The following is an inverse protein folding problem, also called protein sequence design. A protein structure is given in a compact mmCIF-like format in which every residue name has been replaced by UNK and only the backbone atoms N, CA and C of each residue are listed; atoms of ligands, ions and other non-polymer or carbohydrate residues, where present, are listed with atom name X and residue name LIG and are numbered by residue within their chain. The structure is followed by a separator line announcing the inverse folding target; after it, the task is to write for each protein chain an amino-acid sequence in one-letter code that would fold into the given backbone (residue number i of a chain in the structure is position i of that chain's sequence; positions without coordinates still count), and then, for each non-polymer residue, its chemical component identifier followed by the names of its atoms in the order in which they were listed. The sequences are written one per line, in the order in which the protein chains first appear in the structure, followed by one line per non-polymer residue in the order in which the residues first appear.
data_IF_755434158364
#
_entry.id   IF_755434158364
#
_cell.length_a   1.000
_cell.length_b   1.000
_cell.length_c   1.000
_cell.angle_alpha   90.00
_cell.angle_beta   90.00
_cell.angle_gamma   90.00
#
_symmetry.space_group_name_H-M   'P 1'
#
loop_
_entity.id
_entity.type
_entity.pdbx_description
1 polymer ?
#
# COMPACT_ATOMS: atom_id res chain seq x y z
N UNK A 1 -8.79 10.82 -7.05
CA UNK A 1 -8.10 9.46 -6.08
C UNK A 1 -6.69 9.29 -5.98
N UNK A 2 -5.96 9.36 -4.97
CA UNK A 2 -4.60 9.37 -4.94
C UNK A 2 -3.85 7.81 -5.52
N UNK A 3 -2.54 8.04 -5.73
CA UNK A 3 -2.06 6.50 -6.51
C UNK A 3 -1.16 6.30 -5.62
N UNK A 4 -0.80 4.77 -5.21
CA UNK A 4 0.71 4.63 -4.95
C UNK A 4 0.81 3.36 -5.10
N UNK A 5 2.32 3.63 -5.61
CA UNK A 5 3.36 1.90 -5.92
C UNK A 5 4.42 1.89 -4.96
N UNK A 6 4.80 0.99 -5.68
CA UNK A 6 6.06 0.56 -4.37
C UNK A 6 6.59 -1.14 -5.21
N UNK A 7 7.82 -0.55 -4.46
CA UNK A 7 8.79 -2.38 -4.23
C UNK A 7 9.08 -2.88 -3.51
N UNK A 8 9.49 -4.04 -2.95
CA UNK A 8 10.64 -4.74 -1.79
C UNK A 8 11.20 -5.99 -2.41
N UNK A 9 12.51 -5.49 -2.45
CA UNK A 9 13.58 -6.47 -2.76
C UNK A 9 13.85 -7.41 -1.37
N UNK A 10 14.00 -8.90 -1.91
CA UNK A 10 13.40 -9.68 -1.25
C UNK A 10 15.29 -10.53 -1.11
N UNK A 11 16.06 -10.28 -1.89
CA UNK A 11 17.38 -10.51 -2.38
C UNK A 11 18.19 -9.55 -1.96
N UNK A 12 18.12 -8.93 -1.16
CA UNK A 12 19.28 -7.64 -0.59
C UNK A 12 19.76 -6.67 -1.46
N UNK A 13 19.03 -6.92 -2.78
CA UNK A 13 19.51 -5.72 -3.71
C UNK A 13 18.68 -4.42 -3.83
N UNK A 14 19.03 -3.50 -4.08
CA UNK A 14 18.40 -2.15 -4.08
C UNK A 14 16.98 -2.14 -4.67
N UNK A 15 15.86 -1.78 -4.65
CA UNK A 15 14.95 -1.67 -5.44
C UNK A 15 14.97 -1.01 -6.62
N UNK A 16 13.96 -1.16 -7.89
CA UNK A 16 14.15 -0.58 -8.82
C UNK A 16 13.31 0.36 -8.81
N UNK A 17 13.91 1.42 -8.38
CA UNK A 17 13.02 2.75 -8.61
C UNK A 17 12.63 3.29 -9.84
N UNK A 18 13.78 2.83 -10.79
CA UNK A 18 12.96 3.50 -12.26
C UNK A 18 12.04 2.68 -12.42
N UNK A 19 11.80 1.15 -12.34
CA UNK A 19 10.40 0.49 -12.33
C UNK A 19 9.59 1.42 -11.52
N UNK A 20 9.62 1.74 -9.89
CA UNK A 20 8.47 2.23 -9.56
C UNK A 20 8.17 3.70 -9.93
N UNK A 21 9.28 4.64 -10.14
CA UNK A 21 8.97 5.97 -11.01
C UNK A 21 8.18 5.28 -12.37
N UNK A 22 8.03 4.55 -13.16
CA UNK A 22 7.12 4.32 -14.34
C UNK A 22 6.34 4.14 -13.91
N UNK A 23 6.02 2.79 -13.43
CA UNK A 23 4.32 2.69 -12.28
C UNK A 23 3.81 4.14 -12.19
N UNK A 24 4.56 5.05 -11.08
CA UNK A 24 3.67 5.69 -10.45
C UNK A 24 3.72 7.05 -11.40
N UNK A 25 4.11 7.06 -12.66
CA UNK A 25 4.16 7.74 -13.74
C UNK A 25 2.38 7.58 -14.46
N UNK A 26 2.43 6.53 -14.54
CA UNK A 26 0.82 6.19 -15.17
C UNK A 26 -0.21 6.00 -14.27
N UNK A 27 0.54 6.49 -12.70
CA UNK A 27 -1.04 6.78 -12.22
C UNK A 27 -1.36 8.06 -12.10
N UNK A 28 -0.74 9.24 -12.72
CA UNK A 28 -0.87 10.21 -13.13
C UNK A 28 -2.70 11.08 -13.02
N UNK A 29 -3.16 10.40 -13.89
CA UNK A 29 -4.56 10.46 -13.81
C UNK A 29 -5.38 10.67 -12.40
N UNK A 30 -4.95 9.47 -11.48
CA UNK A 30 -5.63 9.37 -10.16
C UNK A 30 -5.31 10.41 -9.50
N UNK A 31 -4.05 11.06 -9.39
CA UNK A 31 -3.27 12.01 -8.61
C UNK A 31 -2.79 13.10 -9.52
N UNK A 32 -3.17 14.06 -9.70
CA UNK A 32 -2.26 15.44 -10.92
C UNK A 32 -1.67 16.10 -10.29
N UNK A 33 -2.07 16.35 -8.60
CA UNK A 33 -1.86 17.39 -8.19
C UNK A 33 -0.08 17.51 -7.06
N UNK A 34 0.30 16.65 -7.02
CA UNK A 34 1.79 16.20 -7.09
C UNK A 34 2.20 15.16 -7.22
N UNK A 35 3.66 14.67 -7.02
CA UNK A 35 4.19 13.27 -6.81
C UNK A 35 5.38 13.44 -6.11
N UNK A 36 6.00 11.71 -5.42
CA UNK A 36 7.02 12.41 -4.60
C UNK A 36 6.90 10.46 -4.63
N UNK A 37 8.73 10.15 -4.81
CA UNK A 37 9.28 9.03 -4.16
C UNK A 37 10.43 9.18 -3.02
N UNK A 38 10.47 7.88 -2.70
CA UNK A 38 11.35 7.55 -1.61
C UNK A 38 11.78 6.43 -1.91
N UNK A 39 13.00 6.29 -1.89
CA UNK A 39 13.64 4.66 -1.93
C UNK A 39 14.71 4.76 -0.78
N UNK A 40 14.92 3.72 -0.30
CA UNK A 40 15.71 2.98 1.41
C UNK A 40 16.55 1.72 1.32
N UNK A 41 17.08 1.64 0.57
CA UNK A 41 17.48 -0.23 0.39
C UNK A 41 17.02 -0.69 -0.29
N UNK A 42 16.37 -2.00 0.52
CA UNK A 42 15.63 -3.05 -0.52
C UNK A 42 14.05 -2.51 -0.52
N UNK A 43 13.45 -0.95 -0.68
CA UNK A 43 12.53 -0.55 -0.97
C UNK A 43 12.02 0.51 -1.27
N UNK A 44 11.83 0.94 -2.34
CA UNK A 44 11.09 1.84 -3.16
C UNK A 44 9.62 2.15 -3.09
N UNK A 45 9.21 3.76 -2.96
CA UNK A 45 7.79 3.43 -2.57
C UNK A 45 7.69 4.82 -3.72
N UNK A 46 6.57 5.33 -4.22
CA UNK A 46 5.97 5.62 -5.14
C UNK A 46 4.41 6.62 -4.96
N UNK A 47 4.52 7.79 -5.02
CA UNK A 47 2.95 8.64 -4.65
C UNK A 47 2.78 9.50 -6.19
N UNK A 48 1.11 9.31 -6.17
CA UNK A 48 0.90 10.09 -7.09
C UNK A 48 -0.76 11.45 -6.33
N UNK A 49 -0.96 12.10 -5.92
CA UNK A 49 -1.66 13.02 -4.72
C UNK A 49 -2.65 13.82 -5.31
N UNK A 50 -3.89 13.51 -5.26
CA UNK A 50 -5.36 14.39 -5.27
C UNK A 50 -5.30 14.88 -3.75
N UNK A 51 -5.21 16.64 -4.09
CA UNK A 51 -4.98 16.85 -2.71
C UNK A 51 -6.56 17.16 -2.55
N UNK A 52 -6.99 16.38 -1.54
CA UNK A 52 -8.81 16.72 -0.49
C UNK A 52 -8.54 17.01 1.09
N UNK A 53 -8.25 16.19 1.72
CA UNK A 53 -8.36 16.25 3.07
C UNK A 53 -7.10 17.50 3.92
N UNK A 54 -5.89 17.68 3.09
CA UNK A 54 -4.85 18.72 3.42
C UNK A 54 -4.20 19.16 2.22
N UNK A 55 -4.79 20.11 1.66
CA UNK A 55 -3.89 21.14 1.04
C UNK A 55 -2.53 21.44 1.40
N UNK A 56 -2.44 21.33 2.12
CA UNK A 56 -0.44 21.74 2.09
C UNK A 56 0.09 20.80 1.87
N UNK A 57 1.58 21.34 1.31
CA UNK A 57 2.67 20.40 1.44
C UNK A 57 3.03 19.44 2.15
N UNK A 58 2.80 19.98 3.89
CA UNK A 58 3.02 18.94 5.02
C UNK A 58 2.73 17.79 5.48
N UNK A 59 1.74 17.41 4.30
CA UNK A 59 1.06 15.69 4.19
C UNK A 59 1.30 15.43 2.45
N UNK A 60 2.55 15.91 2.32
CA UNK A 60 3.31 15.23 0.39
C UNK A 60 3.13 13.79 0.92
N UNK A 61 3.31 13.20 -0.35
CA UNK A 61 3.74 11.65 0.11
C UNK A 61 4.42 11.06 -0.95
N UNK A 62 5.29 10.08 -1.09
CA UNK A 62 5.70 9.46 0.44
C UNK A 62 5.85 9.90 1.84
N UNK A 63 5.40 9.76 2.63
CA UNK A 63 5.58 10.29 3.63
C UNK A 63 6.44 9.94 4.96
N UNK A 64 7.86 10.70 5.13
CA UNK A 64 8.39 9.90 5.74
C UNK A 64 8.85 10.33 7.67
N UNK A 65 8.92 9.63 8.00
CA UNK A 65 9.20 10.71 9.95
C UNK A 65 11.03 9.78 10.11
N UNK A 66 11.95 9.80 10.04
CA UNK A 66 12.85 9.87 10.33
C UNK A 66 13.50 9.23 11.65
N UNK A 67 13.01 9.90 12.40
CA UNK A 67 12.47 9.48 13.97
C UNK A 67 12.43 8.12 14.15
N UNK A 68 10.81 7.81 13.68
CA UNK A 68 10.24 6.79 13.79
C UNK A 68 10.74 5.53 12.98
N UNK A 69 11.33 5.52 12.22
CA UNK A 69 12.16 4.92 11.08
C UNK A 69 11.25 4.60 10.40
N UNK A 70 9.99 5.36 9.89
CA UNK A 70 8.85 4.93 8.93
C UNK A 70 8.85 5.80 7.83
N UNK A 71 8.39 4.92 6.61
CA UNK A 71 7.87 5.59 5.59
C UNK A 71 6.41 5.04 4.72
N UNK A 72 5.80 6.20 4.30
CA UNK A 72 4.70 5.25 3.98
C UNK A 72 4.00 6.21 2.73
N UNK A 73 3.37 5.21 1.95
CA UNK A 73 2.66 5.65 0.74
C UNK A 73 0.91 5.47 0.54
N UNK A 74 -0.03 6.13 0.65
CA UNK A 74 -1.40 5.96 1.16
C UNK A 74 -2.28 6.25 -0.02
N UNK A 75 -3.36 6.00 0.14
CA UNK A 75 -4.69 6.25 -1.21
C UNK A 75 -5.78 5.81 -0.03
N UNK A 76 -6.49 6.97 0.29
CA UNK A 76 -7.71 6.77 1.18
C UNK A 76 -8.21 7.92 1.50
N UNK A 77 -9.20 8.08 2.55
CA UNK A 77 -10.09 9.18 3.42
C UNK A 77 -9.54 8.46 4.86
N UNK A 78 -9.46 8.53 5.84
CA UNK A 78 -9.56 8.12 7.34
C UNK A 78 -10.64 9.29 7.38
N UNK A 79 -12.17 9.02 8.04
CA UNK A 79 -13.27 9.77 8.07
C UNK A 79 -12.62 9.70 9.83
N UNK A 80 -12.27 8.96 10.69
CA UNK A 80 -11.94 9.28 12.15
C UNK A 80 -10.43 10.00 12.62
N UNK A 81 -9.94 10.74 12.06
CA UNK A 81 -8.86 11.03 11.79
C UNK A 81 -8.54 11.93 12.86
N UNK A 82 -9.76 13.03 13.28
CA UNK A 82 -9.08 13.86 14.35
C UNK A 82 -9.44 13.04 15.66
N UNK A 83 -10.27 12.51 15.86
CA UNK A 83 -10.72 11.51 16.81
C UNK A 83 -9.35 10.72 17.35
N UNK A 84 -8.75 9.85 16.53
CA UNK A 84 -7.35 9.40 16.38
C UNK A 84 -6.17 10.72 16.75
N UNK A 85 -5.88 10.98 16.36
CA UNK A 85 -5.09 12.45 16.32
C UNK A 85 -5.46 13.04 18.19
N UNK A 86 -6.52 13.04 18.30
CA UNK A 86 -6.37 13.68 20.11
C UNK A 86 -5.72 12.04 20.81
N UNK A 87 -6.30 10.86 20.71
CA UNK A 87 -5.85 10.07 21.14
C UNK A 87 -4.24 9.57 21.10
N UNK A 88 -3.71 9.75 20.23
CA UNK A 88 -2.47 10.33 19.78
C UNK A 88 -1.70 11.32 20.49
N UNK A 89 -1.98 12.30 20.49
CA UNK A 89 -1.87 13.72 21.31
C UNK A 89 -1.24 13.01 22.81
N UNK A 90 -2.81 12.39 23.28
CA UNK A 90 -2.73 11.93 24.78
C UNK A 90 -1.21 10.96 25.03
N UNK A 91 -0.82 10.26 24.19
CA UNK A 91 0.08 9.80 23.96
C UNK A 91 1.35 10.35 24.05
N UNK A 92 1.28 11.65 24.03
CA UNK A 92 2.73 12.32 23.43
C UNK A 92 3.13 12.54 22.17
N UNK A 93 2.61 12.04 21.19
CA UNK A 93 2.61 12.26 19.42
C UNK A 93 2.62 13.84 19.54
N UNK A 94 3.56 14.39 18.20
CA UNK A 94 3.35 15.76 18.01
C UNK A 94 2.47 15.94 16.66
N UNK A 95 2.20 16.46 15.99
CA UNK A 95 1.80 16.70 14.84
C UNK A 95 2.26 18.11 13.99
N UNK A 96 2.62 17.35 12.93
CA UNK A 96 3.03 18.61 11.82
C UNK A 96 2.53 19.24 10.78
N UNK A 97 1.45 17.86 10.21
CA UNK A 97 0.03 18.47 9.05
C UNK A 97 -1.17 18.53 9.59
N UNK A 98 -1.95 18.82 8.95
CA UNK A 98 -3.54 18.89 8.97
C UNK A 98 -4.55 17.95 9.07
N UNK A 99 -3.74 17.16 8.56
CA UNK A 99 -4.02 15.30 7.42
C UNK A 99 -4.27 14.18 8.44
N UNK A 100 -4.91 13.35 7.47
CA UNK A 100 -5.42 11.89 8.13
C UNK A 100 -4.16 11.29 7.97
N UNK A 101 -2.78 11.46 6.74
CA UNK A 101 -1.84 10.74 6.38
C UNK A 101 -0.46 10.51 7.86
N UNK A 102 -0.83 11.99 8.50
CA UNK A 102 0.62 11.79 9.47
C UNK A 102 -0.19 11.11 10.34
N UNK A 103 -1.44 11.04 10.98
CA UNK A 103 -2.28 10.07 11.65
C UNK A 103 -2.08 8.97 11.72
N UNK A 104 -2.14 9.00 9.93
CA UNK A 104 -2.27 7.02 10.09
C UNK A 104 -0.50 6.33 10.15
N UNK A 105 0.32 7.54 9.77
CA UNK A 105 1.21 7.09 10.09
C UNK A 105 2.10 6.85 11.59
N UNK A 106 1.13 7.98 12.39
CA UNK A 106 1.65 7.57 13.82
C UNK A 106 0.60 6.62 14.59
N UNK A 107 -0.34 6.55 14.12
CA UNK A 107 -1.18 5.60 14.40
C UNK A 107 -0.34 4.19 14.39
N UNK A 108 0.29 3.81 12.82
CA UNK A 108 0.62 2.39 13.02
C UNK A 108 1.99 2.37 14.09
N UNK A 109 2.76 3.32 14.05
CA UNK A 109 3.86 3.45 14.98
C UNK A 109 3.24 3.12 16.80
N UNK A 110 1.97 3.41 16.86
CA UNK A 110 1.27 3.47 18.49
C UNK A 110 1.00 1.74 18.37
N UNK A 111 0.34 1.49 17.48
CA UNK A 111 -0.79 0.59 17.65
C UNK A 111 -0.36 -0.95 16.74
N UNK A 112 0.87 -0.71 15.91
CA UNK A 112 1.14 -1.19 15.12
C UNK A 112 -0.23 -1.96 13.98
N UNK A 113 -0.57 -3.36 13.99
CA UNK A 113 -1.47 -3.91 13.03
C UNK A 113 -2.74 -3.60 13.98
N UNK A 114 -2.92 -3.43 14.86
CA UNK A 114 -3.86 -3.49 16.17
C UNK A 114 -4.65 -1.70 15.78
N UNK A 115 -3.74 -1.28 14.90
CA UNK A 115 -4.50 0.31 14.33
C UNK A 115 -5.76 0.14 13.44
N UNK A 116 -5.81 -1.65 12.28
CA UNK A 116 -6.42 -1.06 11.52
C UNK A 116 -8.38 -1.18 12.24
N UNK A 117 -8.30 -2.08 13.18
CA UNK A 117 -9.85 -2.24 13.43
C UNK A 117 -10.03 -0.52 13.98
N UNK A 118 -9.57 0.32 14.21
CA UNK A 118 -9.46 1.91 14.81
C UNK A 118 -10.13 2.70 13.55
N UNK A 119 -9.57 2.00 12.37
CA UNK A 119 -9.99 2.97 11.43
C UNK A 119 -11.09 3.05 10.80
N UNK A 120 -11.56 4.25 10.52
CA UNK A 120 -12.98 4.23 9.71
C UNK A 120 -13.06 5.10 8.44
N UNK A 121 -12.69 4.70 7.11
CA UNK A 121 -12.26 5.43 6.45
C UNK A 121 -12.05 4.08 4.79
N UNK A 122 -11.77 4.65 4.32
CA UNK A 122 -11.37 3.96 2.61
C UNK A 122 -10.14 4.19 2.30
N UNK A 123 -9.15 3.01 2.49
CA UNK A 123 -8.13 3.04 2.33
C UNK A 123 -6.97 1.87 1.68
N UNK A 124 -6.11 1.94 1.50
CA UNK A 124 -4.95 1.04 0.85
C UNK A 124 -3.33 2.19 1.18
N UNK A 125 -2.73 1.44 1.67
CA UNK A 125 -1.55 2.04 1.88
C UNK A 125 -0.34 1.02 2.47
N UNK A 126 1.12 1.17 1.81
CA UNK A 126 2.22 0.82 2.51
C UNK A 126 2.95 1.26 3.53
N UNK A 127 3.27 0.85 4.24
CA UNK A 127 4.22 1.23 5.56
C UNK A 127 5.76 0.50 5.47
N UNK A 128 7.13 1.07 5.44
CA UNK A 128 7.98 0.36 5.45
C UNK A 128 8.41 1.14 7.09
N UNK A 129 9.40 -0.08 7.47
CA UNK A 129 9.82 -0.05 8.69
C UNK A 129 11.43 -0.21 8.32
N UNK A 130 12.30 0.98 8.54
CA UNK A 130 13.82 0.64 8.43
C UNK A 130 14.68 -0.03 9.32
N UNK A 131 14.27 -0.23 10.26
CA UNK A 131 14.75 -0.85 11.60
C UNK A 131 14.52 -2.32 11.55
N UNK A 132 13.17 -2.85 11.32
CA UNK A 132 12.58 -4.05 11.35
C UNK A 132 12.72 -4.90 9.93
N UNK A 133 13.31 -3.82 8.88
CA UNK A 133 13.24 -4.22 7.24
C UNK A 133 11.49 -5.16 7.04
N UNK A 134 10.68 -4.55 7.28
CA UNK A 134 9.40 -5.10 7.30
C UNK A 134 8.50 -4.25 6.21
N UNK A 135 7.78 -4.12 5.59
CA UNK A 135 6.72 -3.57 4.64
C UNK A 135 5.43 -4.60 5.05
N UNK A 136 4.86 -3.08 5.63
CA UNK A 136 3.36 -3.69 6.33
C UNK A 136 2.31 -2.77 4.85
N UNK A 137 1.25 -3.96 4.53
CA UNK A 137 0.87 -3.79 3.40
C UNK A 137 -0.83 -3.77 4.02
N UNK A 138 -2.36 -2.74 3.98
CA UNK A 138 -3.36 -2.96 4.36
C UNK A 138 -3.92 -2.29 3.19
N UNK A 139 -5.69 -2.85 3.78
CA UNK A 139 -6.31 -2.15 2.30
C UNK A 139 -8.00 -1.89 3.40
N UNK A 140 -8.76 -1.17 3.20
CA UNK A 140 -9.83 -1.35 3.79
C UNK A 140 -10.88 -2.69 3.94
N UNK A 141 -11.85 -2.71 4.91
CA UNK A 141 -12.62 -3.73 4.52
C UNK A 141 -13.47 -4.12 3.67
N UNK A 142 -13.85 -3.00 2.55
CA UNK A 142 -14.80 -3.61 1.79
C UNK A 142 -13.96 -3.43 0.20
N UNK A 143 -12.76 -3.02 0.52
CA UNK A 143 -11.87 -3.16 -0.51
C UNK A 143 -12.00 -1.92 -1.32
N UNK A 144 -13.24 -0.50 -0.95
CA UNK A 144 -12.81 0.62 -1.80
C UNK A 144 -11.82 1.12 -2.33
N UNK A 145 -10.67 1.22 -1.92
CA UNK A 145 -9.37 1.62 -2.65
C UNK A 145 -8.55 0.36 -3.09
N UNK A 146 -8.09 0.41 -4.21
CA UNK A 146 -7.98 -0.97 -5.44
C UNK A 146 -5.90 -0.72 -4.46
N UNK A 147 -5.92 -2.09 -4.50
CA UNK A 147 -4.40 -2.20 -4.35
C UNK A 147 -3.85 -4.15 -4.66
N UNK A 148 -3.07 -3.67 -5.77
CA UNK A 148 -2.38 -5.11 -6.66
C UNK A 148 -1.09 -5.94 -6.16
N UNK A 149 -0.45 -6.66 -6.57
CA UNK A 149 0.39 -7.22 -5.83
C UNK A 149 0.53 -7.77 -7.33
N UNK A 150 2.24 -8.16 -7.61
CA UNK A 150 2.91 -9.02 -8.28
C UNK A 150 3.96 -9.54 -7.62
N UNK A 151 3.94 -10.79 -7.22
CA UNK A 151 5.29 -11.38 -6.57
C UNK A 151 6.29 -12.27 -6.90
N UNK A 152 7.38 -12.27 -7.03
CA UNK A 152 8.08 -13.43 -7.68
C UNK A 152 8.98 -14.19 -6.00
N UNK A 153 9.70 -14.70 -5.96
CA UNK A 153 10.87 -15.31 -5.24
C UNK A 153 12.05 -13.85 -4.74
N UNK A 154 11.78 -12.60 -6.15
CA UNK A 154 13.13 -11.49 -5.72
C UNK A 154 12.35 -10.60 -5.11
N UNK A 155 11.28 -10.77 -5.38
CA UNK A 155 10.15 -8.69 -4.97
C UNK A 155 8.93 -9.11 -5.03
N UNK A 156 8.39 -8.23 -4.08
CA UNK A 156 6.78 -8.12 -4.30
C UNK A 156 7.07 -6.63 -4.60
N UNK A 157 6.18 -6.55 -5.63
CA UNK A 157 5.81 -5.04 -6.30
C UNK A 157 4.35 -4.62 -5.88
N UNK A 158 4.06 -3.57 -5.98
CA UNK A 158 2.31 -3.34 -5.50
C UNK A 158 1.98 -1.90 -6.25
N UNK A 159 0.85 -1.71 -6.80
CA UNK A 159 0.03 -0.51 -7.23
C UNK A 159 -0.91 -0.66 -7.07
N UNK A 160 -2.24 0.96 -7.19
CA UNK A 160 -3.10 1.04 -7.58
C UNK A 160 -4.00 0.71 -8.18
N UNK A 161 -3.39 0.23 -9.62
CA UNK A 161 -3.92 -0.38 -10.63
C UNK A 161 -3.41 -1.67 -11.72
N UNK A 162 -4.22 -2.19 -12.29
CA UNK A 162 -3.03 -2.89 -13.03
C UNK A 162 -2.69 -2.48 -14.31
N UNK A 163 -3.00 -1.40 -15.05
CA UNK A 163 -2.08 -0.64 -16.16
C UNK A 163 -0.57 -0.50 -16.07
N UNK A 164 -0.83 0.42 -14.41
CA UNK A 164 -0.01 1.39 -13.70
C UNK A 164 0.63 -0.25 -13.26
N UNK A 165 0.67 -0.86 -12.99
CA UNK A 165 1.67 -2.06 -12.56
C UNK A 165 2.70 -3.05 -13.54
N UNK A 166 1.82 -3.20 -14.61
CA UNK A 166 2.78 -3.25 -16.06
C UNK A 166 3.73 -2.64 -16.40
N UNK A 167 3.58 -1.44 -16.17
CA UNK A 167 4.49 -0.53 -16.53
C UNK A 167 6.01 -0.47 -15.68
N UNK A 168 6.21 -1.56 -14.84
CA UNK A 168 6.62 -1.96 -14.12
C UNK A 168 7.71 -2.90 -15.20
N UNK A 169 7.20 -3.23 -16.11
CA UNK A 169 8.13 -3.62 -16.76
C UNK A 169 8.16 -5.36 -17.12
N UNK A 170 7.87 -5.90 -16.35
CA UNK A 170 8.41 -7.45 -15.56
C UNK A 170 7.51 -8.01 -15.33
N UNK A 171 6.51 -7.68 -15.75
CA UNK A 171 4.78 -8.39 -15.02
C UNK A 171 4.14 -9.10 -16.44
N UNK A 172 4.04 -9.81 -16.50
CA UNK A 172 3.51 -10.45 -17.62
C UNK A 172 1.82 -9.64 -17.74
N UNK A 173 1.75 -9.48 -19.27
CA UNK A 173 0.09 -9.02 -19.78
C UNK A 173 -0.77 -10.40 -20.02
N UNK A 174 -0.40 -12.00 -19.71
CA UNK A 174 -1.32 -12.36 -19.86
C UNK A 174 -2.22 -12.78 -19.29
N UNK A 175 -3.13 -12.98 -19.75
CA UNK A 175 -4.76 -13.24 -19.46
C UNK A 175 -5.10 -14.35 -18.40
N UNK A 176 -5.71 -14.44 -16.74
CA UNK A 176 -6.17 -15.26 -16.32
C UNK A 176 -7.28 -15.67 -16.58
N UNK A 177 -7.23 -17.35 -17.51
CA UNK A 177 -8.74 -17.88 -17.87
C UNK A 177 -9.45 -17.94 -17.17
N UNK A 178 -9.23 -17.80 -15.83
CA UNK A 178 -10.58 -18.27 -14.85
C UNK A 178 -11.24 -16.93 -14.39
N UNK A 179 -9.94 -15.78 -13.97
CA UNK A 179 -10.78 -14.20 -14.09
C UNK A 179 -11.53 -13.99 -15.21
N UNK A 180 -10.97 -13.97 -16.57
CA UNK A 180 -11.27 -13.75 -17.74
C UNK A 180 -12.85 -14.26 -17.45
N UNK A 181 -13.18 -15.98 -17.22
CA UNK A 181 -14.68 -16.48 -17.39
C UNK A 181 -15.38 -15.41 -16.73
N UNK A 182 -14.74 -15.34 -15.22
CA UNK A 182 -15.78 -14.48 -14.62
C UNK A 182 -16.10 -13.57 -14.48
N UNK A 183 -15.27 -12.54 -15.29
CA UNK A 183 -15.30 -10.99 -15.77
C UNK A 183 -16.52 -10.98 -16.87
N UNK A 184 -16.49 -12.07 -17.97
CA UNK A 184 -17.75 -12.50 -18.91
C UNK A 184 -19.00 -12.45 -18.22
N UNK A 185 -18.92 -13.67 -17.20
CA UNK A 185 -20.21 -14.38 -16.99
C UNK A 185 -20.40 -13.28 -15.97
N UNK A 186 -20.31 -12.36 -14.96
CA UNK A 186 -20.58 -12.19 -13.85
C UNK A 186 -20.89 -10.79 -13.92
N UNK A 187 -21.09 -9.98 -15.09
CA UNK A 187 -21.09 -8.24 -14.93
C UNK A 187 -19.44 -7.88 -14.68
N UNK A 188 -17.98 -8.33 -15.21
CA UNK A 188 -17.07 -7.59 -14.63
C UNK A 188 -16.27 -8.10 -13.32
N UNK A 189 -17.10 -8.79 -12.57
CA UNK A 189 -17.13 -9.32 -11.39
C UNK A 189 -15.41 -10.39 -11.52
N UNK A 190 -14.21 -9.94 -10.59
CA UNK A 190 -13.55 -10.82 -10.53
C UNK A 190 -13.30 -10.98 -9.03
N UNK A 191 -13.65 -12.20 -8.15
CA UNK A 191 -13.68 -12.85 -7.35
C UNK A 191 -11.83 -12.57 -6.72
N UNK A 192 -11.70 -12.06 -5.87
CA UNK A 192 -10.20 -11.96 -4.99
C UNK A 192 -9.70 -13.06 -4.42
N UNK A 193 -8.49 -13.93 -4.75
CA UNK A 193 -7.61 -12.86 -4.81
C UNK A 193 -7.27 -12.39 -6.03
N UNK A 194 -7.83 -12.92 -7.47
CA UNK A 194 -7.92 -13.22 -8.21
C UNK A 194 -7.80 -11.54 -8.86
N UNK A 195 -7.01 -11.23 -10.16
CA UNK A 195 -7.16 -9.90 -11.28
C UNK A 195 -7.32 -10.82 -12.55
N UNK A 196 -7.54 -9.87 -13.77
CA UNK A 196 -7.41 -10.44 -14.87
C UNK A 196 -5.92 -10.66 -15.79
N UNK A 197 -5.14 -10.33 -14.63
CA UNK A 197 -4.02 -10.98 -15.41
C UNK A 197 -3.22 -11.60 -14.06
N UNK A 198 -2.68 -12.89 -14.87
CA UNK A 198 -2.00 -14.02 -14.12
C UNK A 198 -0.89 -13.48 -13.52
N UNK A 199 -0.52 -14.22 -12.44
CA UNK A 199 0.05 -13.31 -11.58
C UNK A 199 0.18 -12.74 -10.64
N UNK A 200 -1.01 -11.73 -10.84
CA UNK A 200 -1.24 -10.68 -10.20
C UNK A 200 -2.64 -10.66 -8.97
N UNK A 201 -2.23 -10.21 -8.14
CA UNK A 201 -3.13 -10.64 -6.83
C UNK A 201 -3.73 -9.20 -6.60
N UNK A 202 -4.73 -9.19 -5.82
CA UNK A 202 -5.75 -8.42 -5.06
C UNK A 202 -5.86 -8.19 -3.93
N UNK A 203 -5.32 -7.25 -3.14
CA UNK A 203 -4.88 -7.30 -2.16
C UNK A 203 -5.96 -7.86 -1.31
N UNK A 204 -6.60 -9.03 -0.70
CA UNK A 204 -7.75 -8.92 -0.14
C UNK A 204 -8.09 -8.22 1.05
N UNK A 205 -9.61 -7.81 1.62
CA UNK A 205 -9.43 -6.84 2.41
C UNK A 205 -9.25 -7.48 3.71
N UNK A 206 -7.58 -7.24 4.20
CA UNK A 206 -7.10 -7.49 5.18
C UNK A 206 -5.37 -7.02 4.96
N UNK A 207 -4.70 -7.26 5.81
CA UNK A 207 -3.04 -6.88 5.86
C UNK A 207 -2.07 -7.96 5.32
N UNK A 208 -1.29 -7.41 4.47
CA UNK A 208 -0.39 -8.45 4.34
C UNK A 208 0.94 -8.08 4.86
N UNK A 209 1.86 -8.76 5.78
CA UNK A 209 2.89 -8.66 5.99
C UNK A 209 4.22 -8.98 5.12
N UNK A 210 4.73 -8.47 4.88
CA UNK A 210 5.97 -8.35 3.85
C UNK A 210 7.42 -8.59 4.28
N UNK A 211 7.66 -9.37 5.24
CA UNK A 211 9.23 -9.55 5.52
C UNK A 211 10.29 -9.67 5.07
N UNK A 212 11.29 -8.92 5.09
CA UNK A 212 12.14 -9.89 4.88
C UNK A 212 13.22 -10.50 5.44
N UNK A 213 12.29 -11.95 5.49
CA UNK A 213 13.51 -12.84 6.02
C UNK A 213 14.88 -13.29 5.83
N UNK A 214 16.05 -13.60 6.55
CA UNK A 214 17.01 -13.89 6.48
C UNK A 214 17.02 -15.80 6.90
N UNK A 215 17.10 -16.42 5.89
CA UNK A 215 17.18 -18.12 5.54
C UNK A 215 15.36 -18.91 6.04
N UNK A 216 15.04 -18.88 4.95
CA UNK A 216 13.63 -20.20 4.86
C UNK A 216 12.74 -19.33 3.97
N UNK A 217 12.42 -20.22 2.35
CA UNK A 217 11.67 -19.18 1.59
C UNK A 217 10.17 -19.83 1.80
N UNK A 218 9.40 -19.15 3.06
CA UNK A 218 7.97 -19.08 2.65
C UNK A 218 7.61 -17.68 3.65
N UNK A 219 6.61 -17.09 2.90
CA UNK A 219 6.32 -15.65 2.94
C UNK A 219 4.83 -16.28 3.65
N UNK A 220 4.47 -15.92 4.74
CA UNK A 220 3.58 -15.79 5.59
C UNK A 220 2.73 -15.20 5.30
N UNK A 221 1.24 -15.57 4.79
CA UNK A 221 0.49 -14.78 4.47
C UNK A 221 -0.30 -14.87 5.72
N UNK A 222 -0.05 -13.88 6.84
CA UNK A 222 -0.77 -13.93 8.31
C UNK A 222 -2.32 -13.47 7.87
N UNK A 223 -3.02 -14.05 7.56
CA UNK A 223 -4.53 -13.98 7.00
C UNK A 223 -4.99 -14.47 8.84
N UNK A 224 -5.51 -13.62 9.47
CA UNK A 224 -6.45 -14.06 10.69
C UNK A 224 -7.10 -14.58 10.05
N UNK A 225 -7.32 -16.23 10.63
CA UNK A 225 -8.46 -16.84 10.69
C UNK A 225 -9.81 -16.78 11.07
N UNK A 226 -9.91 -15.48 11.84
CA UNK A 226 -10.71 -15.30 12.72
C UNK A 226 -11.56 -14.49 12.19
N UNK A 227 -10.96 -13.80 10.64
CA UNK A 227 -12.37 -13.10 9.79
C UNK A 227 -12.96 -14.16 8.88
N UNK A 228 -12.72 -15.47 8.76
CA UNK A 228 -14.06 -16.40 7.69
C UNK A 228 -15.02 -17.17 7.93
N UNK A 229 -15.54 -16.41 9.62
CA UNK A 229 -16.89 -17.15 9.86
C UNK A 229 -17.28 -15.75 10.22
N UNK A 230 -18.10 -15.30 9.18
CA UNK A 230 -19.33 -14.68 8.99
C UNK A 230 -19.79 -14.18 7.71
#
# INVERSE_FOLDING_TARGET
MCGLAGELRFDHQPADLAAVERITHELAPRGPDAWGFHSQGPVALGHRRLKIMDLSDGSAQPMIDSHLGLSMAFNGAIYNFPELRAELESLGYQFHSGGDTEVLLKGYHAWGADMLPKLNGMFAFAIWERDSKRLFIARDRLGVKPLYLSKTDKRLRFASSLPALLKGGDISGMLDPVALNHYLNFHAVVPAPRTLLAGVEXVAASQLDAHRRQRQGRAESLVDPALRSS
#
